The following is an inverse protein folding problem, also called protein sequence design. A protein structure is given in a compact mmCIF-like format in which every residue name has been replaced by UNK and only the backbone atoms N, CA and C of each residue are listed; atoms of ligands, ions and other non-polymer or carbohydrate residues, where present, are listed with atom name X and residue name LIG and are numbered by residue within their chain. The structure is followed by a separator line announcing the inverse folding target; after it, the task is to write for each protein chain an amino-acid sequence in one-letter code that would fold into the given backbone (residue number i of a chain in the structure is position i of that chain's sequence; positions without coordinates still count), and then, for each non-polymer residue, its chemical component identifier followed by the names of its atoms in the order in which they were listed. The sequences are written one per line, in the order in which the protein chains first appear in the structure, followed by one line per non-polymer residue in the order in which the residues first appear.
data_IF_671630029077
#
_entry.id   IF_671630029077
#
_cell.length_a   1.000
_cell.length_b   1.000
_cell.length_c   1.000
_cell.angle_alpha   90.00
_cell.angle_beta   90.00
_cell.angle_gamma   90.00
#
_symmetry.space_group_name_H-M   'P 1'
#
loop_
_entity.id
_entity.type
_entity.pdbx_description
1 polymer ?
#
# COMPACT_ATOMS: atom_id res chain seq x y z
N UNK A 1 40.77 0.59 0.17
CA UNK A 1 41.23 -0.58 0.82
C UNK A 1 41.35 -2.02 -0.29
N UNK A 2 42.57 -1.87 -0.87
CA UNK A 2 42.91 -2.56 -1.94
C UNK A 2 42.73 -3.96 -2.07
N UNK A 3 41.64 -4.59 -2.29
CA UNK A 3 41.76 -6.08 -2.26
C UNK A 3 41.09 -6.98 -0.93
N UNK A 4 40.50 -5.70 0.05
CA UNK A 4 39.30 -6.21 0.71
C UNK A 4 38.23 -7.39 0.02
N UNK A 5 38.43 -8.77 0.73
CA UNK A 5 36.97 -9.45 0.24
C UNK A 5 36.32 -9.88 0.90
N UNK A 6 34.92 -9.00 0.98
CA UNK A 6 34.17 -9.34 2.43
C UNK A 6 33.16 -10.50 2.10
N UNK A 7 32.58 -11.33 3.23
CA UNK A 7 31.62 -11.91 2.75
C UNK A 7 30.27 -11.65 3.16
N UNK A 8 29.51 -11.15 2.61
CA UNK A 8 27.72 -10.89 2.91
C UNK A 8 26.76 -11.99 2.61
N UNK A 9 25.71 -11.46 3.65
CA UNK A 9 24.89 -12.59 3.44
C UNK A 9 23.17 -11.87 3.42
N UNK A 10 22.71 -11.79 2.23
CA UNK A 10 21.39 -11.64 1.46
C UNK A 10 20.08 -12.59 1.79
N UNK A 11 19.21 -11.96 2.57
CA UNK A 11 17.81 -13.03 3.04
C UNK A 11 17.41 -12.79 1.40
N UNK A 12 17.06 -14.16 0.97
CA UNK A 12 15.71 -14.32 -0.02
C UNK A 12 15.30 -15.58 0.04
N UNK A 13 13.65 -15.44 0.13
CA UNK A 13 13.05 -16.54 0.06
C UNK A 13 13.16 -17.65 -1.07
N UNK A 14 13.10 -17.01 -2.37
CA UNK A 14 12.83 -17.60 -3.41
C UNK A 14 14.32 -18.23 -3.78
N UNK A 15 14.52 -19.76 -3.91
CA UNK A 15 15.75 -20.09 -4.65
C UNK A 15 16.02 -19.59 -6.02
N UNK A 16 16.40 -18.53 -6.20
CA UNK A 16 17.11 -18.35 -8.04
C UNK A 16 17.61 -19.44 -8.44
N UNK A 17 16.61 -19.46 -9.93
CA UNK A 17 17.21 -20.26 -11.25
C UNK A 17 18.34 -19.87 -12.30
N UNK A 18 18.90 -18.43 -11.67
CA UNK A 18 19.87 -17.72 -12.18
C UNK A 18 20.81 -17.65 -11.45
N UNK A 19 22.03 -17.12 -11.25
CA UNK A 19 23.47 -16.47 -10.69
C UNK A 19 22.73 -15.38 -9.46
N UNK A 20 23.04 -15.98 -8.48
CA UNK A 20 22.58 -15.24 -7.22
C UNK A 20 22.14 -13.31 -7.50
N UNK A 21 23.70 -12.92 -8.02
CA UNK A 21 24.42 -11.26 -8.38
C UNK A 21 23.18 -10.80 -9.25
N UNK A 22 22.79 -12.31 -10.43
CA UNK A 22 21.77 -11.76 -11.89
C UNK A 22 20.53 -11.65 -11.28
N UNK A 23 20.25 -12.08 -10.09
CA UNK A 23 18.73 -12.04 -9.78
C UNK A 23 18.62 -11.00 -8.78
N UNK A 24 19.57 -10.13 -8.17
CA UNK A 24 19.81 -9.29 -7.21
C UNK A 24 19.73 -7.95 -8.47
N UNK A 25 20.23 -7.86 -9.43
CA UNK A 25 20.53 -6.66 -10.26
C UNK A 25 19.64 -6.94 -11.45
N UNK A 26 18.62 -8.02 -11.80
CA UNK A 26 17.68 -7.91 -12.80
C UNK A 26 16.42 -7.40 -12.23
N UNK A 27 15.30 -6.83 -13.14
CA UNK A 27 14.22 -6.19 -12.26
C UNK A 27 13.04 -6.77 -12.71
N UNK A 28 12.97 -8.21 -12.75
CA UNK A 28 12.31 -9.42 -12.69
C UNK A 28 11.32 -10.03 -11.63
N UNK A 29 10.30 -9.68 -11.27
CA UNK A 29 9.18 -10.05 -10.56
C UNK A 29 9.43 -8.86 -9.29
N UNK A 30 9.98 -7.80 -9.52
CA UNK A 30 9.75 -6.62 -8.58
C UNK A 30 9.05 -6.68 -7.29
N UNK A 31 8.20 -7.70 -7.22
CA UNK A 31 6.71 -7.48 -6.48
C UNK A 31 7.69 -8.46 -4.90
N UNK A 32 8.85 -9.42 -5.43
CA UNK A 32 9.22 -10.38 -4.61
C UNK A 32 10.88 -9.76 -3.87
N UNK A 33 10.79 -9.97 -2.85
CA UNK A 33 12.67 -9.23 -2.06
C UNK A 33 12.71 -7.96 -2.74
N UNK A 34 11.84 -7.02 -2.76
CA UNK A 34 12.15 -5.40 -3.10
C UNK A 34 13.27 -4.92 -2.31
N UNK A 35 12.86 -4.89 -1.20
CA UNK A 35 14.19 -4.32 0.33
C UNK A 35 15.38 -4.96 -0.15
N UNK A 36 15.45 -6.15 -0.17
CA UNK A 36 16.86 -6.96 -0.17
C UNK A 36 17.63 -6.50 -1.42
N UNK A 37 16.68 -6.52 -2.64
CA UNK A 37 17.37 -5.83 -4.06
C UNK A 37 17.85 -4.60 -3.76
N UNK A 38 17.01 -3.77 -3.20
CA UNK A 38 17.43 -2.59 -2.85
C UNK A 38 18.78 -2.48 -2.02
N UNK A 39 18.64 -2.84 -0.82
CA UNK A 39 20.33 -3.10 -0.39
C UNK A 39 21.19 -3.49 -0.84
N UNK A 40 21.44 -4.67 -1.78
CA UNK A 40 22.10 -5.20 -2.80
C UNK A 40 22.72 -3.97 -3.55
N UNK A 41 22.17 -3.60 -4.45
CA UNK A 41 22.15 -2.10 -4.82
C UNK A 41 23.00 -1.20 -4.22
N UNK A 42 22.77 -0.50 -2.96
CA UNK A 42 23.41 0.18 -2.35
C UNK A 42 24.68 -0.68 -1.54
N UNK A 43 24.81 -1.60 -1.54
CA UNK A 43 26.03 -2.58 -1.39
C UNK A 43 26.76 -2.42 -2.36
N UNK A 44 26.62 -2.80 -3.89
CA UNK A 44 27.55 -2.46 -5.30
C UNK A 44 27.62 -0.93 -5.11
N UNK A 45 27.25 0.28 -4.48
CA UNK A 45 27.54 1.14 -4.67
C UNK A 45 28.63 1.51 -3.82
N UNK A 46 28.67 1.21 -2.55
CA UNK A 46 29.89 1.11 -1.38
C UNK A 46 31.11 -0.11 -1.72
N UNK A 47 30.64 -1.08 -2.65
CA UNK A 47 31.82 -1.69 -3.25
C UNK A 47 32.80 -0.91 -3.94
N UNK A 48 31.91 0.14 -5.29
CA UNK A 48 32.86 0.55 -6.07
C UNK A 48 33.40 1.62 -5.18
N UNK A 49 33.08 2.44 -4.14
CA UNK A 49 33.37 3.58 -3.35
C UNK A 49 34.51 3.59 -2.38
N UNK A 50 34.47 2.23 -2.19
CA UNK A 50 35.68 1.93 -1.04
C UNK A 50 36.34 0.70 -1.94
N UNK A 51 36.36 0.78 -2.64
CA UNK A 51 37.06 -0.67 -3.96
C UNK A 51 37.21 -1.76 -3.01
N UNK A 52 36.47 -2.34 -2.43
CA UNK A 52 36.46 -3.90 -1.99
C UNK A 52 35.73 -4.21 -2.86
N UNK A 53 36.03 -6.02 -2.56
CA UNK A 53 34.89 -7.02 -3.45
C UNK A 53 34.38 -7.54 -2.54
N UNK A 54 33.15 -8.49 -2.67
CA UNK A 54 31.80 -9.16 -1.31
C UNK A 54 31.60 -10.35 -2.27
N UNK A 55 31.62 -11.50 -1.66
CA UNK A 55 30.76 -12.54 -1.99
C UNK A 55 29.78 -12.63 -1.29
N UNK A 56 28.70 -12.91 -2.09
CA UNK A 56 26.93 -13.23 -1.45
C UNK A 56 26.67 -14.07 -1.13
N UNK A 57 26.64 -14.87 -0.07
CA UNK A 57 25.75 -16.08 0.49
C UNK A 57 23.94 -15.31 0.72
N UNK A 58 23.29 -16.09 0.06
CA UNK A 58 22.06 -16.69 0.19
C UNK A 58 21.28 -17.28 1.22
N UNK A 59 20.68 -16.44 2.16
CA UNK A 59 19.76 -17.39 3.35
C UNK A 59 18.24 -16.81 3.28
N UNK A 60 17.45 -17.85 3.92
CA UNK A 60 15.72 -17.91 3.83
C UNK A 60 15.52 -17.12 5.21
N UNK A 61 15.97 -16.85 6.26
CA UNK A 61 15.78 -16.17 7.28
C UNK A 61 16.83 -15.08 7.39
N UNK A 62 15.68 -14.17 8.29
CA UNK A 62 16.72 -12.92 8.99
C UNK A 62 17.85 -13.30 9.94
N UNK A 63 17.06 -14.25 10.76
CA UNK A 63 17.48 -14.30 12.13
C UNK A 63 16.42 -14.83 13.11
N UNK A 64 16.07 -15.55 13.45
CA UNK A 64 15.08 -16.00 14.49
C UNK A 64 15.69 -16.52 15.64
N UNK A 65 15.34 -16.23 16.69
CA UNK A 65 15.51 -17.05 18.05
C UNK A 65 15.17 -18.25 18.08
N UNK A 66 15.86 -19.29 17.76
CA UNK A 66 15.52 -20.91 18.13
C UNK A 66 16.27 -21.60 19.12
N UNK A 67 15.76 -21.96 20.11
CA UNK A 67 16.41 -23.38 21.01
C UNK A 67 17.62 -22.32 21.70
N UNK A 68 17.80 -20.59 22.20
CA UNK A 68 18.56 -19.96 22.48
C UNK A 68 19.81 -19.83 21.47
N UNK A 69 19.89 -19.67 20.19
CA UNK A 69 20.74 -19.88 19.09
C UNK A 69 19.88 -18.66 17.97
N UNK A 70 20.30 -18.00 17.06
CA UNK A 70 19.88 -17.14 16.03
C UNK A 70 20.21 -17.55 14.79
N UNK A 71 19.34 -18.43 13.96
CA UNK A 71 19.07 -18.87 12.76
C UNK A 71 19.58 -17.64 11.71
N UNK A 72 19.48 -18.11 10.82
CA UNK A 72 19.93 -17.37 9.48
C UNK A 72 20.53 -16.42 9.22
N UNK A 73 20.56 -14.97 8.68
CA UNK A 73 21.87 -13.93 8.57
C UNK A 73 22.31 -13.38 10.00
N UNK A 74 21.40 -13.26 10.60
CA UNK A 74 22.21 -12.37 12.49
C UNK A 74 22.68 -13.70 12.99
N UNK A 75 22.14 -15.34 12.92
CA UNK A 75 23.22 -16.19 12.93
C UNK A 75 24.29 -16.75 12.65
N UNK A 76 24.28 -16.66 11.32
CA UNK A 76 25.42 -16.32 10.49
C UNK A 76 26.64 -15.17 11.31
N UNK A 77 26.13 -14.33 10.87
CA UNK A 77 27.10 -13.12 11.96
C UNK A 77 27.41 -13.24 13.03
N UNK A 78 26.50 -13.60 14.31
CA UNK A 78 27.10 -14.45 15.15
C UNK A 78 27.87 -14.83 15.40
N UNK A 79 28.11 -15.98 14.47
CA UNK A 79 29.00 -17.28 14.09
C UNK A 79 30.18 -16.05 13.48
N UNK A 80 30.24 -15.39 13.33
CA UNK A 80 31.14 -15.12 12.29
C UNK A 80 31.75 -15.76 10.92
N UNK A 81 30.30 -16.62 10.59
CA UNK A 81 30.54 -16.99 9.11
C UNK A 81 30.82 -16.19 7.79
N UNK A 82 30.10 -14.84 8.40
CA UNK A 82 29.83 -13.49 7.05
C UNK A 82 30.35 -12.20 8.24
N UNK A 83 30.99 -11.22 7.36
CA UNK A 83 31.38 -10.24 7.77
C UNK A 83 30.24 -9.12 7.81
N UNK A 84 29.23 -9.18 6.62
CA UNK A 84 28.01 -8.16 6.42
C UNK A 84 26.84 -8.78 6.48
N UNK A 85 25.72 -8.25 6.90
CA UNK A 85 24.37 -8.41 6.45
C UNK A 85 23.96 -7.46 5.21
N UNK A 86 23.78 -8.50 3.68
CA UNK A 86 23.51 -7.91 2.61
C UNK A 86 22.27 -7.46 2.66
N UNK A 87 21.12 -7.58 3.94
CA UNK A 87 20.33 -7.40 3.49
C UNK A 87 19.33 -6.44 4.70
N UNK A 88 18.41 -5.59 4.45
CA UNK A 88 18.03 -4.51 5.14
C UNK A 88 17.33 -5.04 6.84
N UNK A 89 17.49 -5.03 7.50
CA UNK A 89 16.81 -5.29 8.95
C UNK A 89 16.65 -4.44 10.01
N UNK A 90 15.13 -4.47 10.66
CA UNK A 90 14.76 -3.76 11.59
C UNK A 90 16.11 -3.91 12.90
N UNK A 91 15.81 -2.71 13.46
CA UNK A 91 16.22 -2.60 14.67
C UNK A 91 15.45 -3.32 15.97
N UNK A 92 16.62 -4.04 16.26
CA UNK A 92 15.52 -4.61 17.43
C UNK A 92 16.59 -4.72 19.01
N UNK A 93 16.09 -4.61 19.93
CA UNK A 93 17.17 -4.50 21.12
C UNK A 93 17.64 -6.08 20.95
N UNK A 94 17.09 -6.98 21.51
CA UNK A 94 17.45 -8.62 21.32
C UNK A 94 18.51 -8.91 20.46
N UNK A 95 18.76 -8.43 19.54
CA UNK A 95 19.56 -9.11 18.33
C UNK A 95 21.01 -7.88 18.72
N UNK A 96 20.84 -6.79 19.01
CA UNK A 96 21.69 -5.60 19.92
C UNK A 96 23.53 -6.11 20.53
N UNK A 97 22.76 -7.19 20.82
CA UNK A 97 23.58 -8.27 21.96
C UNK A 97 24.32 -8.81 21.19
N UNK A 98 24.55 -9.49 19.96
CA UNK A 98 24.25 -10.50 18.92
C UNK A 98 25.48 -9.54 17.85
N UNK A 99 24.72 -8.79 17.19
CA UNK A 99 25.43 -8.14 16.19
C UNK A 99 25.49 -6.43 16.47
N UNK A 100 26.35 -5.70 15.50
CA UNK A 100 26.67 -4.50 15.65
C UNK A 100 25.50 -4.09 14.75
N UNK A 101 25.30 -2.85 14.63
CA UNK A 101 24.29 -2.40 13.47
C UNK A 101 25.11 -1.12 12.80
N UNK A 102 24.62 -0.56 11.37
CA UNK A 102 24.90 0.38 10.74
C UNK A 102 24.46 1.38 11.04
N UNK A 103 24.17 2.73 10.57
CA UNK A 103 23.43 3.60 10.06
C UNK A 103 21.85 3.03 9.29
N UNK A 104 20.99 4.08 9.99
CA UNK A 104 20.30 3.64 9.27
C UNK A 104 20.01 4.03 7.51
N UNK A 105 19.85 2.66 6.57
CA UNK A 105 19.77 3.22 5.27
C UNK A 105 18.33 3.41 4.75
N UNK A 106 17.28 2.95 5.44
CA UNK A 106 16.74 2.89 4.81
C UNK A 106 15.12 3.65 6.09
N UNK A 107 14.78 5.04 5.88
CA UNK A 107 14.08 6.00 6.82
C UNK A 107 12.39 6.11 6.34
N UNK A 108 11.57 5.24 6.86
CA UNK A 108 9.88 5.28 6.38
C UNK A 108 9.49 6.92 7.12
N UNK A 109 9.96 7.81 6.29
CA UNK A 109 8.84 8.91 6.73
C UNK A 109 7.97 9.02 6.82
N UNK A 110 7.12 8.41 7.46
CA UNK A 110 5.89 8.30 8.01
C UNK A 110 5.37 10.16 7.92
N UNK A 111 5.14 10.13 6.82
CA UNK A 111 4.67 12.01 6.98
C UNK A 111 3.26 12.29 7.33
N UNK A 112 3.36 12.44 9.10
CA UNK A 112 2.36 12.16 9.83
C UNK A 112 1.95 13.81 9.58
N UNK A 113 1.10 14.28 8.98
CA UNK A 113 -0.15 15.64 9.06
C UNK A 113 -0.28 15.77 10.29
N UNK A 114 0.23 15.56 11.63
CA UNK A 114 0.51 16.08 12.98
C UNK A 114 1.87 17.01 12.96
N UNK A 115 1.32 18.68 12.78
CA UNK A 115 2.17 19.54 13.21
C UNK A 115 2.42 19.38 15.01
N UNK A 116 2.11 18.62 15.37
CA UNK A 116 2.07 18.62 16.97
C UNK A 116 2.50 17.44 17.70
N UNK A 117 3.52 16.39 16.80
CA UNK A 117 4.17 15.21 17.76
C UNK A 117 5.63 15.95 18.09
N UNK A 118 5.49 15.58 19.39
CA UNK A 118 6.40 16.12 20.52
C UNK A 118 8.13 15.88 19.74
N UNK A 119 9.21 16.46 19.52
CA UNK A 119 10.58 16.41 18.79
C UNK A 119 11.12 14.67 19.91
N UNK A 120 10.82 14.66 20.79
CA UNK A 120 11.25 13.17 21.21
C UNK A 120 10.74 11.64 21.23
N UNK A 121 9.20 12.26 19.89
CA UNK A 121 9.13 10.69 19.04
C UNK A 121 9.71 10.48 17.96
N UNK A 122 11.28 11.00 17.80
CA UNK A 122 12.01 10.36 16.19
C UNK A 122 12.57 8.87 16.56
N UNK A 123 12.30 7.90 17.73
CA UNK A 123 12.71 6.88 17.81
C UNK A 123 11.90 6.25 17.49
N UNK A 124 11.11 6.33 16.42
CA UNK A 124 9.39 5.61 15.96
C UNK A 124 10.46 4.58 14.94
N UNK A 125 10.96 3.66 15.32
CA UNK A 125 11.40 2.65 14.08
C UNK A 125 9.82 2.24 13.69
N UNK A 126 10.12 2.32 12.05
CA UNK A 126 9.11 1.50 11.26
C UNK A 126 7.79 1.19 11.97
N UNK A 127 6.31 1.92 11.80
CA UNK A 127 5.25 1.86 12.07
C UNK A 127 4.49 0.53 10.68
N UNK A 128 4.24 -0.57 11.92
CA UNK A 128 3.30 -1.43 11.00
C UNK A 128 2.14 -0.72 9.95
N UNK A 129 2.01 -0.68 9.06
CA UNK A 129 1.24 0.11 8.23
C UNK A 129 0.06 -1.34 7.80
N UNK A 130 -1.48 -0.88 8.01
CA UNK A 130 -2.33 -1.77 7.55
C UNK A 130 -2.36 -1.69 6.18
N UNK A 131 -2.41 -2.30 5.56
CA UNK A 131 -2.70 -2.24 3.77
C UNK A 131 -4.04 -3.16 3.50
N UNK A 132 -5.14 -3.29 3.38
CA UNK A 132 -6.04 -3.47 3.36
C UNK A 132 -6.34 -3.41 1.35
N UNK A 133 -6.79 -4.41 0.90
CA UNK A 133 -6.98 -4.47 -0.35
C UNK A 133 -7.94 -3.39 -0.90
N UNK A 134 -8.35 -2.96 -2.09
CA UNK A 134 -9.56 -2.46 -1.95
C UNK A 134 -10.39 -2.79 -2.49
N UNK A 135 -11.95 -2.60 -1.42
CA UNK A 135 -13.02 -3.07 -1.74
C UNK A 135 -13.32 -3.50 -3.03
N UNK A 136 -13.82 -4.53 -3.85
CA UNK A 136 -14.24 -4.70 -4.99
C UNK A 136 -15.38 -3.50 -4.90
N UNK A 137 -15.59 -2.88 -6.09
CA UNK A 137 -16.65 -1.86 -6.88
C UNK A 137 -17.75 -2.69 -6.25
N UNK A 138 -18.95 -2.10 -5.63
CA UNK A 138 -20.05 -2.36 -5.56
C UNK A 138 -20.49 -2.05 -6.50
N UNK A 139 -21.16 -3.41 -7.21
CA UNK A 139 -21.79 -2.62 -9.06
C UNK A 139 -23.56 -2.28 -8.06
N UNK A 140 -24.02 -2.28 -7.20
CA UNK A 140 -25.05 -2.28 -6.65
C UNK A 140 -25.11 -0.08 -6.57
N UNK A 141 -23.99 0.19 -7.12
CA UNK A 141 -24.47 1.91 -6.50
C UNK A 141 -23.82 2.20 -8.00
N UNK A 142 -24.64 1.80 -9.28
CA UNK A 142 -24.58 2.47 -10.92
C UNK A 142 -25.43 4.07 -10.40
N UNK A 143 -26.69 4.16 -9.93
CA UNK A 143 -26.79 5.39 -10.26
C UNK A 143 -27.00 6.56 -8.62
N UNK A 144 -25.80 7.26 -8.56
CA UNK A 144 -25.67 7.52 -7.07
C UNK A 144 -26.92 9.14 -6.77
N UNK A 145 -27.28 9.44 -8.12
CA UNK A 145 -28.59 10.43 -8.15
C UNK A 145 -29.83 9.90 -7.85
N UNK A 146 -30.36 8.62 -8.01
CA UNK A 146 -31.11 7.53 -7.13
C UNK A 146 -30.95 7.24 -6.30
N UNK A 147 -30.30 7.02 -5.47
CA UNK A 147 -29.79 6.62 -4.10
C UNK A 147 -30.57 7.18 -3.07
N UNK A 148 -30.69 8.52 -2.97
CA UNK A 148 -31.24 8.96 -1.69
C UNK A 148 -32.67 8.87 -1.25
N UNK A 149 -33.73 8.52 -2.29
CA UNK A 149 -34.74 7.87 -1.90
C UNK A 149 -35.35 6.41 -2.43
N UNK A 150 -35.48 5.44 -1.72
CA UNK A 150 -36.43 4.45 -2.19
C UNK A 150 -37.00 4.35 -3.06
N UNK A 151 -37.17 3.58 -4.06
CA UNK A 151 -38.24 3.15 -5.73
C UNK A 151 -39.19 3.67 -5.62
N UNK A 152 -39.95 3.62 -4.57
CA UNK A 152 -41.38 3.49 -3.97
C UNK A 152 -41.59 4.94 -4.19
N UNK A 153 -40.78 5.87 -3.63
CA UNK A 153 -40.95 7.51 -3.37
C UNK A 153 -40.69 7.75 -5.10
N UNK A 154 -40.08 7.59 -5.78
CA UNK A 154 -40.14 7.92 -7.36
C UNK A 154 -41.34 7.73 -7.91
N UNK A 155 -41.87 6.29 -7.87
CA UNK A 155 -43.38 5.69 -8.03
C UNK A 155 -44.31 6.88 -7.97
N UNK A 156 -44.33 7.29 -6.26
CA UNK A 156 -45.45 8.23 -5.72
C UNK A 156 -45.29 9.44 -6.43
N UNK A 157 -43.98 9.99 -6.45
CA UNK A 157 -43.51 11.00 -7.27
C UNK A 157 -44.37 11.31 -8.24
N UNK A 158 -44.01 10.30 -9.17
CA UNK A 158 -44.67 10.51 -10.58
C UNK A 158 -46.23 10.38 -10.75
N UNK A 159 -46.57 9.18 -9.85
CA UNK A 159 -48.16 9.36 -9.61
C UNK A 159 -48.66 10.45 -9.05
N UNK A 160 -48.40 11.37 -8.47
CA UNK A 160 -49.03 12.53 -7.98
C UNK A 160 -48.67 13.77 -9.18
N UNK A 161 -47.60 13.26 -9.58
CA UNK A 161 -47.12 14.41 -11.06
C UNK A 161 -48.11 14.36 -11.69
N UNK A 162 -49.15 13.29 -12.21
CA UNK A 162 -49.56 12.59 -13.54
C UNK A 162 -51.04 12.75 -13.36
N UNK A 163 -51.31 13.47 -11.49
CA UNK A 163 -52.79 13.05 -11.02
C UNK A 163 -53.05 14.60 -11.12
N UNK A 164 -52.38 15.82 -10.58
CA UNK A 164 -52.05 16.86 -10.74
C UNK A 164 -52.69 17.47 -11.58
N UNK A 165 -51.44 16.75 -13.10
CA UNK A 165 -51.81 17.07 -14.53
C UNK A 165 -53.52 17.03 -15.16
N UNK A 166 -53.80 15.65 -14.56
CA UNK A 166 -54.96 15.64 -15.15
C UNK A 166 -56.23 16.06 -14.51
N UNK A 167 -56.00 16.82 -13.43
CA UNK A 167 -57.01 17.52 -12.31
C UNK A 167 -56.91 19.03 -13.14
N UNK A 168 -55.58 19.71 -13.50
CA UNK A 168 -55.43 20.59 -14.30
C UNK A 168 -56.22 20.99 -15.87
N UNK A 169 -55.93 19.74 -16.63
CA UNK A 169 -56.09 19.33 -17.90
C UNK A 169 -57.89 19.65 -17.68
N UNK A 170 -58.26 18.61 -16.68
CA UNK A 170 -59.50 19.06 -16.91
C UNK A 170 -60.35 20.11 -16.22
N UNK A 171 -59.59 20.97 -15.47
CA UNK A 171 -60.39 22.37 -15.20
C UNK A 171 -60.35 23.11 -16.57
N UNK A 172 -59.18 23.09 -17.34
CA UNK A 172 -58.81 23.83 -18.61
C UNK A 172 -60.12 23.59 -19.57
N UNK A 173 -59.96 22.34 -19.87
CA UNK A 173 -61.46 21.64 -20.31
C UNK A 173 -62.82 22.31 -20.08
N UNK A 174 -62.93 22.40 -18.44
CA UNK A 174 -64.11 23.19 -18.20
C UNK A 174 -63.98 24.17 -18.57
N UNK A 175 -63.07 24.84 -18.24
CA UNK A 175 -62.87 26.39 -18.46
C UNK A 175 -63.42 27.13 -19.96
N UNK A 176 -62.57 26.07 -20.63
CA UNK A 176 -62.73 25.84 -22.61
C UNK A 176 -64.37 25.94 -22.67
N UNK A 177 -65.18 25.00 -22.13
CA UNK A 177 -66.25 24.49 -21.94
C UNK A 177 -67.70 26.07 -21.92
N UNK A 178 -67.22 26.14 -20.69
CA UNK A 178 -67.47 27.09 -19.97
C UNK A 178 -67.90 28.63 -20.94
N UNK A 179 -66.47 28.79 -21.51
CA UNK A 179 -66.26 30.14 -22.43
C UNK A 179 -66.98 29.90 -23.78
N UNK A 180 -67.48 29.35 -24.34
CA UNK A 180 -68.17 28.11 -25.92
C UNK A 180 -69.56 28.72 -24.94
N UNK A 181 -69.88 28.50 -23.87
CA UNK A 181 -71.56 28.28 -23.84
C UNK A 181 -71.93 30.23 -23.17
N UNK A 182 -71.12 30.87 -22.65
CA UNK A 182 -71.12 32.20 -22.49
C UNK A 182 -70.77 32.74 -23.88
N UNK A 183 -70.22 32.68 -24.91
CA UNK A 183 -69.95 32.74 -25.77
C UNK A 183 -71.55 32.40 -27.09
N UNK A 184 -72.06 31.80 -27.08
CA UNK A 184 -73.21 31.63 -28.07
C UNK A 184 -74.27 32.10 -26.81
N UNK A 185 -74.49 32.52 -25.80
CA UNK A 185 -75.79 32.99 -25.32
C UNK A 185 -75.61 34.50 -25.45
N UNK A 186 -74.47 35.31 -25.63
CA UNK A 186 -74.27 36.61 -26.59
C UNK A 186 -74.52 37.02 -27.81
N UNK A 187 -75.19 36.43 -28.80
CA UNK A 187 -75.44 35.79 -29.70
C UNK A 187 -77.09 36.14 -30.30
#
# INVERSE_FOLDING_TARGET
MDGLKLKIMTVVTQKPHRPFELYLTTPQNTHLDSVHRYNYGLMSMLKDFYNFTFVNRRTKSWGYLRNGKFDGMIGALSRREVDLGGSPMYFRQERHRVVSYTTRTFVERVYRYHVFASPSAWSKCYRPCFIFRHPPRNDAVKNPFLLPFEIIVWYLMVACGSILAMVLCFSFFMEDAGKHYQTLCKS
#
